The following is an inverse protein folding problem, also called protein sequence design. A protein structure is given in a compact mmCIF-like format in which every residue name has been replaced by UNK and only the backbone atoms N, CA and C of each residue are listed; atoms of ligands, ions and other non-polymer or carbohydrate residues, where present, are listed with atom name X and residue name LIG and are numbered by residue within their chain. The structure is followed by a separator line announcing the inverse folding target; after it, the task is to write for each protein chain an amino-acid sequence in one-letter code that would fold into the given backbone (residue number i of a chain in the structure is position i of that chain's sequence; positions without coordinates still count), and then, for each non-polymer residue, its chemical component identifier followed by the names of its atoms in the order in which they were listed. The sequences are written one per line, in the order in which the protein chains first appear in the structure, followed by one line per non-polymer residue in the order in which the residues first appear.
data_IF_281797927277
#
_entry.id   IF_281797927277
#
_cell.length_a   1.000
_cell.length_b   1.000
_cell.length_c   1.000
_cell.angle_alpha   90.00
_cell.angle_beta   90.00
_cell.angle_gamma   90.00
#
_symmetry.space_group_name_H-M   'P 1'
#
loop_
_entity.id
_entity.type
_entity.pdbx_description
1 polymer ?
#
# COMPACT_ATOMS: atom_id res chain seq x y z
N UNK A 1 -16.49 -27.88 -7.08
CA UNK A 1 -15.44 -28.37 -7.25
C UNK A 1 -14.51 -27.11 -6.56
N UNK A 2 -13.66 -27.59 -5.99
CA UNK A 2 -12.30 -26.49 -5.13
C UNK A 2 -12.26 -25.62 -5.83
N UNK A 3 -12.67 -24.13 -5.90
CA UNK A 3 -11.59 -22.97 -6.45
C UNK A 3 -9.94 -23.47 -6.10
N UNK A 4 -9.36 -23.59 -6.95
CA UNK A 4 -7.53 -23.57 -7.04
C UNK A 4 -7.27 -22.21 -6.40
N UNK A 5 -6.50 -22.03 -5.11
CA UNK A 5 -6.65 -20.75 -4.80
C UNK A 5 -4.86 -20.28 -5.82
N UNK A 6 -5.79 -19.17 -6.21
CA UNK A 6 -4.58 -18.66 -7.51
C UNK A 6 -3.22 -17.47 -6.59
N UNK A 7 -2.16 -18.04 -6.91
CA UNK A 7 -0.84 -17.29 -6.51
C UNK A 7 -1.04 -16.04 -6.65
N UNK A 8 -1.68 -15.25 -8.12
CA UNK A 8 -1.31 -13.99 -8.52
C UNK A 8 -2.36 -13.45 -7.34
N UNK A 9 -1.84 -12.25 -6.77
CA UNK A 9 -2.68 -11.51 -5.65
C UNK A 9 -3.46 -10.73 -6.19
N UNK A 10 -4.08 -10.15 -5.23
CA UNK A 10 -5.37 -9.07 -5.31
C UNK A 10 -5.47 -8.24 -6.42
N UNK A 11 -4.25 -7.63 -5.82
CA UNK A 11 -3.96 -6.06 -6.77
C UNK A 11 -3.17 -6.03 -7.80
N UNK A 12 -2.40 -6.91 -8.12
CA UNK A 12 -1.96 -7.62 -9.68
C UNK A 12 -2.69 -7.88 -10.58
N UNK A 13 -4.05 -8.66 -9.83
CA UNK A 13 -5.13 -9.29 -10.90
C UNK A 13 -6.08 -7.82 -10.91
N UNK A 14 -6.25 -7.51 -10.24
CA UNK A 14 -7.37 -5.92 -10.15
C UNK A 14 -6.48 -5.09 -11.49
N UNK A 15 -5.35 -4.85 -11.12
CA UNK A 15 -4.63 -4.00 -12.40
C UNK A 15 -4.97 -4.93 -13.79
N UNK A 16 -4.48 -6.35 -13.73
CA UNK A 16 -4.87 -6.75 -14.94
C UNK A 16 -6.18 -6.79 -15.60
N UNK A 17 -7.16 -6.91 -14.95
CA UNK A 17 -8.66 -6.45 -15.21
C UNK A 17 -8.86 -5.35 -15.99
N UNK A 18 -8.58 -4.18 -15.04
CA UNK A 18 -8.71 -2.86 -15.46
C UNK A 18 -8.16 -2.16 -16.00
N UNK A 19 -7.33 -2.11 -16.07
CA UNK A 19 -5.63 -1.63 -17.02
C UNK A 19 -5.77 -1.68 -18.70
N UNK A 20 -5.36 -1.27 -19.22
CA UNK A 20 -4.86 -1.28 -20.97
C UNK A 20 -3.39 -2.37 -21.18
N UNK A 21 -3.25 -3.38 -21.89
CA UNK A 21 -2.36 -4.26 -22.40
C UNK A 21 -1.58 -3.62 -21.54
N UNK A 22 -0.78 -2.71 -22.87
CA UNK A 22 0.37 -2.39 -23.22
C UNK A 22 0.85 -1.52 -21.45
N UNK A 23 0.00 -1.03 -20.54
CA UNK A 23 0.09 -0.33 -18.72
C UNK A 23 0.40 -1.52 -18.30
N UNK A 24 -0.02 -2.51 -18.71
CA UNK A 24 -0.02 -3.87 -17.66
C UNK A 24 1.11 -4.54 -17.90
N UNK A 25 1.41 -4.26 -19.12
CA UNK A 25 3.22 -4.58 -19.64
C UNK A 25 4.10 -4.06 -19.38
N UNK A 26 4.22 -2.91 -18.89
CA UNK A 26 4.51 -1.50 -18.71
C UNK A 26 5.35 -1.75 -17.25
N UNK A 27 4.37 -1.56 -16.26
CA UNK A 27 4.05 -2.59 -14.89
C UNK A 27 5.26 -3.44 -14.42
N UNK A 28 4.66 -4.74 -15.21
CA UNK A 28 5.57 -6.31 -14.85
C UNK A 28 6.91 -5.56 -15.16
N UNK A 29 7.17 -4.89 -16.53
CA UNK A 29 8.40 -4.35 -17.05
C UNK A 29 9.18 -3.76 -16.08
N UNK A 30 8.77 -2.43 -15.50
CA UNK A 30 9.57 -1.88 -14.75
C UNK A 30 10.14 -2.15 -13.78
N UNK A 31 10.62 -3.38 -13.58
CA UNK A 31 11.14 -3.95 -11.96
C UNK A 31 12.17 -3.09 -11.66
N UNK A 32 12.57 -2.63 -10.43
CA UNK A 32 13.43 -2.20 -9.33
C UNK A 32 15.00 -2.31 -9.07
N UNK A 33 15.44 -1.99 -8.52
CA UNK A 33 16.97 -2.13 -8.23
C UNK A 33 16.45 -3.44 -7.15
N UNK A 34 15.41 -2.80 -6.18
CA UNK A 34 15.30 -3.86 -4.90
C UNK A 34 14.71 -5.01 -5.10
N UNK A 35 14.33 -5.41 -6.18
CA UNK A 35 13.97 -6.51 -7.10
C UNK A 35 14.89 -7.37 -7.86
N UNK A 36 15.88 -7.28 -7.49
CA UNK A 36 17.18 -8.38 -7.84
C UNK A 36 17.04 -9.47 -8.35
N UNK A 37 16.18 -9.91 -7.30
CA UNK A 37 15.39 -12.02 -7.73
C UNK A 37 14.34 -12.14 -7.61
N UNK A 38 13.40 -10.97 -8.87
CA UNK A 38 12.29 -11.18 -9.87
C UNK A 38 12.64 -11.59 -10.75
N UNK A 39 11.93 -12.88 -11.00
CA UNK A 39 11.87 -13.64 -12.15
C UNK A 39 11.32 -12.64 -13.46
N UNK A 40 11.88 -13.31 -14.80
CA UNK A 40 10.95 -12.40 -15.65
C UNK A 40 10.04 -13.31 -15.92
N UNK A 41 8.77 -12.73 -16.10
CA UNK A 41 7.43 -13.49 -16.71
C UNK A 41 7.13 -13.58 -17.61
N UNK A 42 8.07 -12.85 -18.60
CA UNK A 42 8.12 -13.17 -20.28
C UNK A 42 6.53 -12.86 -20.83
N UNK A 43 5.78 -12.08 -20.03
CA UNK A 43 4.33 -11.78 -20.94
C UNK A 43 4.35 -10.95 -21.71
N UNK A 44 5.21 -10.34 -22.76
CA UNK A 44 5.51 -9.28 -23.86
C UNK A 44 5.54 -10.87 -24.75
N UNK A 45 6.77 -11.83 -24.49
CA UNK A 45 6.29 -12.83 -25.22
C UNK A 45 5.47 -13.76 -25.86
N UNK A 46 4.45 -13.83 -24.53
CA UNK A 46 3.49 -15.19 -24.29
C UNK A 46 2.56 -13.97 -25.53
N UNK A 47 2.45 -12.42 -25.15
CA UNK A 47 1.62 -12.19 -25.70
C UNK A 47 1.41 -12.11 -27.63
N UNK A 48 3.16 -11.53 -27.89
CA UNK A 48 3.20 -11.57 -29.25
C UNK A 48 3.15 -13.26 -29.92
N UNK A 49 3.08 -14.18 -29.32
CA UNK A 49 2.54 -16.04 -29.71
C UNK A 49 1.31 -15.54 -30.20
N UNK A 50 0.82 -16.02 -31.07
CA UNK A 50 -0.96 -15.62 -31.48
C UNK A 50 -1.64 -17.12 -30.88
N UNK A 51 -1.71 -17.41 -29.81
CA UNK A 51 -2.20 -18.41 -29.03
C UNK A 51 -3.25 -17.80 -29.12
N UNK A 52 -4.88 -18.42 -29.24
CA UNK A 52 -6.23 -18.41 -29.31
C UNK A 52 -6.14 -17.96 -27.84
N UNK A 53 -7.27 -17.12 -27.08
CA UNK A 53 -7.60 -16.71 -25.96
C UNK A 53 -7.48 -15.19 -25.60
N UNK A 54 -7.90 -14.49 -24.71
CA UNK A 54 -8.16 -13.59 -24.57
C UNK A 54 -6.87 -12.98 -23.77
N UNK A 55 -6.07 -12.00 -24.32
CA UNK A 55 -4.80 -11.13 -23.61
C UNK A 55 -4.66 -11.32 -22.18
N UNK A 56 -5.81 -10.85 -21.75
CA UNK A 56 -5.66 -11.02 -19.98
C UNK A 56 -5.88 -12.64 -19.48
N UNK A 57 -6.58 -13.54 -20.09
CA UNK A 57 -6.71 -14.64 -19.53
C UNK A 57 -5.25 -15.15 -19.68
N UNK A 58 -4.50 -15.07 -20.96
CA UNK A 58 -3.00 -15.84 -20.99
C UNK A 58 -2.32 -14.89 -20.12
N UNK A 59 -2.08 -13.51 -19.46
CA UNK A 59 -1.04 -12.98 -18.29
C UNK A 59 -1.71 -13.89 -17.29
N UNK A 60 -2.86 -14.01 -16.79
CA UNK A 60 -3.08 -14.52 -15.70
C UNK A 60 -2.52 -15.80 -15.65
N UNK A 61 -2.75 -17.07 -16.78
CA UNK A 61 -2.19 -18.15 -16.40
C UNK A 61 -0.88 -18.50 -16.68
N UNK A 62 -0.08 -17.58 -17.54
CA UNK A 62 1.30 -17.67 -17.51
C UNK A 62 1.75 -17.32 -15.92
N UNK A 63 1.20 -16.13 -15.40
CA UNK A 63 1.33 -16.02 -13.82
C UNK A 63 1.20 -16.86 -12.85
N UNK A 64 0.14 -17.67 -12.95
CA UNK A 64 -0.39 -18.45 -12.26
C UNK A 64 1.12 -20.02 -12.35
N UNK A 65 1.58 -20.01 -13.34
CA UNK A 65 2.70 -21.11 -13.39
C UNK A 65 3.71 -20.32 -12.33
N UNK A 66 4.13 -19.22 -11.92
CA UNK A 66 4.89 -18.49 -10.84
C UNK A 66 4.46 -18.80 -8.89
N UNK A 67 5.34 -19.02 -8.58
CA UNK A 67 5.35 -19.24 -6.88
C UNK A 67 4.74 -17.76 -6.60
N UNK A 68 4.04 -17.98 -5.07
CA UNK A 68 3.78 -17.01 -4.06
C UNK A 68 4.81 -16.07 -4.28
N UNK A 69 6.45 -16.54 -3.51
CA UNK A 69 7.11 -15.68 -2.84
C UNK A 69 7.66 -14.88 -4.37
N UNK A 70 7.76 -15.36 -5.77
CA UNK A 70 8.25 -14.82 -7.16
C UNK A 70 6.89 -13.64 -7.18
N UNK A 71 5.76 -14.04 -7.04
CA UNK A 71 4.87 -13.09 -7.28
C UNK A 71 4.66 -11.75 -6.03
N UNK A 72 5.48 -11.75 -5.01
CA UNK A 72 5.08 -10.95 -4.13
C UNK A 72 5.68 -9.45 -4.48
N UNK A 73 6.73 -9.60 -5.42
CA UNK A 73 7.16 -8.23 -5.89
C UNK A 73 6.57 -7.47 -6.54
N UNK A 74 6.12 -8.09 -7.24
CA UNK A 74 5.30 -7.47 -8.83
C UNK A 74 3.43 -6.86 -8.16
N UNK A 75 3.40 -7.94 -7.19
CA UNK A 75 1.93 -7.99 -6.30
C UNK A 75 2.02 -6.38 -5.56
N UNK A 76 3.42 -6.82 -4.81
CA UNK A 76 3.61 -4.96 -4.14
C UNK A 76 3.56 -4.08 -5.00
N UNK A 77 4.27 -4.40 -6.17
CA UNK A 77 4.30 -3.14 -7.33
C UNK A 77 2.82 -2.54 -7.97
N UNK A 78 2.37 -3.85 -8.13
CA UNK A 78 0.67 -3.15 -8.36
C UNK A 78 -0.01 -2.88 -7.01
N UNK A 79 0.12 -2.71 -6.34
CA UNK A 79 -0.28 -2.37 -4.90
C UNK A 79 -0.18 -0.85 -4.81
N UNK A 80 1.34 -0.24 -5.17
CA UNK A 80 1.44 0.97 -4.85
C UNK A 80 0.83 1.39 -6.09
N UNK A 81 0.78 1.66 -7.29
CA UNK A 81 0.06 1.88 -8.50
C UNK A 81 -0.84 2.12 -8.29
N UNK A 82 -1.96 0.65 -7.89
CA UNK A 82 -3.47 1.28 -7.42
C UNK A 82 -3.52 2.08 -6.12
N UNK A 83 -3.21 2.22 -5.09
CA UNK A 83 -3.05 3.43 -4.23
C UNK A 83 -2.58 4.31 -4.43
N UNK A 84 -2.20 5.20 -5.38
CA UNK A 84 -2.20 6.03 -5.85
C UNK A 84 -3.74 6.65 -7.27
N UNK A 85 -4.28 5.23 -7.15
CA UNK A 85 -5.10 5.70 -8.64
C UNK A 85 -6.82 5.54 -7.99
N UNK A 86 -6.54 5.58 -6.42
CA UNK A 86 -7.80 5.27 -5.62
C UNK A 86 -8.08 6.25 -4.70
N UNK A 87 -9.00 7.21 -4.40
CA UNK A 87 -9.53 7.66 -3.44
C UNK A 87 -8.64 8.95 -3.31
N UNK A 88 -7.65 9.49 -1.65
CA UNK A 88 -7.02 10.00 -1.87
C UNK A 88 -5.74 10.33 -2.62
N UNK A 89 -5.63 9.37 -3.36
CA UNK A 89 -4.16 9.14 -4.00
C UNK A 89 -4.15 9.46 -5.47
N UNK A 90 -4.88 9.65 -5.52
CA UNK A 90 -5.45 10.45 -6.88
C UNK A 90 -5.42 12.61 -6.81
N UNK A 91 -5.57 12.55 -6.19
CA UNK A 91 -5.35 13.77 -5.76
C UNK A 91 -3.66 14.25 -5.27
N UNK A 92 -3.35 13.04 -4.67
CA UNK A 92 -2.10 13.23 -4.16
C UNK A 92 -1.01 13.14 -5.47
N UNK A 93 -1.15 12.71 -6.54
CA UNK A 93 -0.57 11.89 -7.60
C UNK A 93 -0.90 13.85 -8.85
N UNK A 94 -1.96 14.08 -8.62
CA UNK A 94 -2.21 15.32 -9.43
C UNK A 94 -1.57 16.43 -8.67
N UNK A 95 -1.83 16.52 -7.63
CA UNK A 95 -0.78 17.55 -7.20
C UNK A 95 1.05 17.89 -7.28
N UNK A 96 1.57 16.45 -7.21
CA UNK A 96 2.73 16.26 -7.48
C UNK A 96 2.94 15.66 -9.02
N UNK A 97 2.42 15.68 -9.96
CA UNK A 97 2.49 15.55 -11.07
C UNK A 97 2.42 17.29 -11.67
N UNK A 98 1.12 18.00 -11.06
CA UNK A 98 1.78 19.07 -11.56
C UNK A 98 2.80 20.00 -10.93
N UNK A 99 3.55 19.78 -10.06
CA UNK A 99 4.90 20.71 -9.57
C UNK A 99 6.01 20.32 -10.10
N UNK A 100 6.33 18.68 -10.44
CA UNK A 100 7.26 17.76 -10.77
C UNK A 100 7.44 17.71 -12.37
N UNK A 101 6.28 17.45 -12.92
CA UNK A 101 6.59 16.94 -14.44
C UNK A 101 7.19 18.35 -15.50
N UNK A 102 7.14 18.41 -16.22
CA UNK A 102 7.60 18.85 -17.17
C UNK A 102 6.60 19.53 -18.30
N UNK A 103 5.79 20.19 -19.09
CA UNK A 103 4.84 20.69 -19.88
C UNK A 103 4.23 19.58 -20.59
N UNK A 104 5.75 18.87 -21.14
CA UNK A 104 5.33 17.84 -22.08
C UNK A 104 4.89 16.61 -21.13
N UNK A 105 5.34 16.22 -20.15
CA UNK A 105 4.67 14.86 -19.12
C UNK A 105 4.17 15.20 -18.87
N UNK A 106 3.13 16.62 -18.35
CA UNK A 106 2.16 16.93 -17.82
C UNK A 106 1.06 16.81 -18.81
N UNK A 107 1.43 17.22 -20.07
CA UNK A 107 0.05 16.47 -21.24
C UNK A 107 -0.24 15.58 -21.52
N UNK A 108 0.92 14.59 -21.70
CA UNK A 108 0.50 12.71 -21.44
C UNK A 108 0.26 12.22 -20.61
N UNK A 109 0.40 12.89 -19.30
CA UNK A 109 -0.34 12.70 -17.92
C UNK A 109 -1.75 12.95 -17.96
N UNK A 110 -1.66 14.21 -18.29
CA UNK A 110 -3.37 14.81 -18.26
C UNK A 110 -4.13 13.75 -20.04
N UNK A 111 -3.51 13.15 -20.91
CA UNK A 111 -4.68 12.30 -21.92
C UNK A 111 -4.34 11.26 -21.67
N UNK A 112 -3.97 10.99 -20.13
CA UNK A 112 -4.46 9.55 -20.22
C UNK A 112 -5.20 9.13 -19.34
N UNK A 113 -6.70 8.43 -19.72
CA UNK A 113 -8.04 7.85 -19.79
C UNK A 113 -8.50 7.97 -18.59
N UNK A 114 -7.96 7.45 -17.87
CA UNK A 114 -8.27 7.48 -16.30
C UNK A 114 -7.66 7.67 -15.30
N UNK A 115 -7.50 7.53 -13.79
CA UNK A 115 -6.78 7.72 -12.66
C UNK A 115 -5.65 6.81 -12.46
N UNK A 116 -6.15 5.50 -13.07
CA UNK A 116 -5.25 4.02 -13.03
C UNK A 116 -4.18 4.38 -14.35
N UNK A 117 -4.57 4.63 -15.23
CA UNK A 117 -3.71 4.61 -16.27
C UNK A 117 -2.61 6.23 -15.73
N UNK A 118 -3.22 7.23 -15.50
CA UNK A 118 -2.32 8.12 -14.74
C UNK A 118 -1.18 7.62 -13.90
N UNK A 119 -1.59 6.64 -13.19
CA UNK A 119 -1.14 6.32 -11.96
C UNK A 119 0.37 5.45 -12.52
N UNK A 120 0.00 4.61 -13.69
CA UNK A 120 0.46 3.53 -14.16
C UNK A 120 1.63 4.74 -14.90
N UNK A 121 1.13 5.58 -15.45
CA UNK A 121 2.06 6.38 -16.66
C UNK A 121 2.79 6.70 -15.83
N UNK A 122 2.70 7.78 -15.30
CA UNK A 122 3.50 8.32 -13.55
C UNK A 122 4.82 7.37 -13.47
N UNK A 123 4.16 6.14 -13.26
CA UNK A 123 5.00 4.84 -12.76
C UNK A 123 5.99 4.61 -13.52
N UNK A 124 5.69 4.13 -14.45
CA UNK A 124 6.47 3.92 -15.72
C UNK A 124 7.40 5.00 -16.34
N UNK A 125 6.81 5.97 -16.48
CA UNK A 125 7.88 7.10 -17.28
C UNK A 125 8.55 8.42 -16.59
N UNK A 126 7.69 8.38 -15.06
CA UNK A 126 8.07 9.67 -14.25
C UNK A 126 8.43 9.30 -12.70
N UNK A 127 9.35 7.84 -12.85
CA UNK A 127 9.42 7.28 -11.26
C UNK A 127 9.59 8.19 -9.82
N UNK A 128 10.39 9.31 -10.65
CA UNK A 128 11.01 10.32 -9.47
C UNK A 128 9.25 10.86 -9.08
N UNK A 129 8.69 11.40 -9.56
CA UNK A 129 7.86 11.35 -9.41
C UNK A 129 6.86 11.11 -8.72
N UNK A 130 6.39 9.60 -9.22
CA UNK A 130 5.50 8.89 -8.45
C UNK A 130 5.76 8.89 -7.03
N UNK A 131 7.11 8.32 -6.91
CA UNK A 131 7.70 8.19 -5.56
C UNK A 131 7.45 9.53 -4.84
N UNK A 132 7.56 10.90 -4.97
CA UNK A 132 7.48 11.69 -4.69
C UNK A 132 5.60 11.70 -4.27
N UNK A 133 4.88 11.55 -4.97
CA UNK A 133 3.18 11.11 -4.83
C UNK A 133 2.93 10.54 -3.58
N UNK A 134 3.71 9.00 -3.69
CA UNK A 134 3.40 8.34 -2.81
C UNK A 134 3.67 8.85 -1.32
N UNK A 135 5.13 9.63 -1.35
CA UNK A 135 5.55 10.11 -0.04
C UNK A 135 4.31 10.95 0.69
N UNK A 136 3.58 12.07 -0.37
CA UNK A 136 2.95 12.56 -0.07
C UNK A 136 1.32 12.42 0.10
N UNK A 137 1.15 11.16 -0.35
CA UNK A 137 0.14 10.36 0.02
C UNK A 137 0.12 9.42 1.57
N UNK A 138 1.07 9.41 1.85
CA UNK A 138 1.26 8.62 3.16
C UNK A 138 1.64 9.94 4.55
N UNK A 139 1.80 10.78 4.13
CA UNK A 139 2.28 11.71 4.77
C UNK A 139 1.01 12.33 5.58
N UNK A 140 -0.16 12.47 4.25
CA UNK A 140 -1.89 12.77 4.46
C UNK A 140 -2.14 11.73 5.31
N UNK A 141 -1.99 10.36 4.55
CA UNK A 141 -2.53 9.37 5.38
C UNK A 141 -2.14 9.47 6.98
N UNK A 142 -1.22 9.62 7.60
CA UNK A 142 -0.72 9.60 8.89
C UNK A 142 -0.92 10.85 9.81
N UNK A 143 -1.33 12.32 9.15
CA UNK A 143 -1.65 12.89 9.50
C UNK A 143 -3.16 12.94 9.93
N UNK A 144 -3.96 12.54 8.72
CA UNK A 144 -5.36 11.82 9.20
C UNK A 144 -5.42 10.67 9.89
N UNK A 145 -4.80 9.85 9.97
CA UNK A 145 -4.76 8.96 11.60
C UNK A 145 -4.25 9.63 12.80
N UNK A 146 -3.29 10.50 12.77
CA UNK A 146 -2.61 11.31 13.73
C UNK A 146 -4.00 12.12 14.54
N UNK A 147 -4.86 12.66 13.80
CA UNK A 147 -5.94 13.33 14.42
C UNK A 147 -7.05 12.37 15.08
N UNK A 148 -6.82 10.88 14.24
CA UNK A 148 -7.77 10.20 14.98
C UNK A 148 -7.60 9.92 16.16
N UNK A 149 -5.92 9.46 16.61
CA UNK A 149 -5.47 9.39 17.95
C UNK A 149 -5.35 10.42 19.10
N UNK A 150 -5.19 12.01 18.39
CA UNK A 150 -5.14 13.44 19.13
C UNK A 150 -7.14 13.25 20.02
N UNK A 151 -7.91 13.12 18.96
CA UNK A 151 -9.55 12.63 19.64
C UNK A 151 -9.59 11.43 20.72
N UNK A 152 -8.78 10.80 20.80
CA UNK A 152 -8.62 10.34 21.83
C UNK A 152 -7.57 10.43 23.21
N UNK A 153 -7.02 11.77 22.80
CA UNK A 153 -6.19 12.25 23.84
C UNK A 153 -7.42 13.09 25.07
N UNK A 154 -7.42 12.20 26.39
CA UNK A 154 -8.14 12.84 27.01
C UNK A 154 -7.47 13.95 27.87
N UNK A 155 -7.43 15.09 28.05
CA UNK A 155 -6.95 16.41 28.04
C UNK A 155 -7.08 16.02 29.95
N UNK A 156 -6.23 15.90 30.68
CA UNK A 156 -6.58 15.14 31.89
C UNK A 156 -6.38 16.87 32.65
N UNK A 157 -7.17 17.72 32.92
CA UNK A 157 -7.10 19.12 33.15
C UNK A 157 -6.55 19.18 34.62
N UNK A 158 -5.46 17.88 35.59
CA UNK A 158 -5.00 17.80 36.51
C UNK A 158 -3.82 16.99 36.28
N UNK A 159 -2.37 17.57 36.01
CA UNK A 159 -1.90 16.11 36.57
C UNK A 159 -1.45 15.81 37.76
N UNK A 160 -2.22 14.84 37.44
CA UNK A 160 -2.10 13.79 39.32
C UNK A 160 -1.18 13.01 38.95
N UNK A 161 -0.02 12.68 39.60
CA UNK A 161 0.87 11.83 39.81
C UNK A 161 0.03 10.62 39.91
N UNK A 162 0.33 9.89 38.34
CA UNK A 162 -0.41 8.72 38.41
C UNK A 162 1.20 7.48 38.48
N UNK A 163 0.95 6.93 39.65
CA UNK A 163 1.57 5.73 40.20
C UNK A 163 1.09 4.50 38.79
N UNK A 164 1.45 4.13 38.17
CA UNK A 164 1.57 2.96 37.41
C UNK A 164 1.27 2.01 38.31
N UNK A 165 2.35 1.40 39.26
CA UNK A 165 2.78 0.39 40.02
C UNK A 165 1.53 0.31 41.07
N UNK A 166 1.21 1.70 41.75
CA UNK A 166 0.26 1.13 42.61
C UNK A 166 -1.62 0.82 41.87
N UNK A 167 -1.62 0.78 40.59
CA UNK A 167 -2.76 0.37 39.50
C UNK A 167 -3.19 -0.92 39.61
N UNK A 168 -4.51 -1.25 40.58
CA UNK A 168 -5.26 -2.30 40.23
C UNK A 168 -5.81 -2.61 38.92
N UNK A 169 -4.59 -3.86 38.26
CA UNK A 169 -4.70 -4.19 36.96
C UNK A 169 -5.70 -4.83 36.53
N UNK A 170 -6.34 -5.64 37.56
CA UNK A 170 -7.14 -6.59 37.77
C UNK A 170 -8.64 -5.67 37.52
N UNK A 171 -8.84 -4.87 38.47
CA UNK A 171 -10.34 -3.90 38.72
C UNK A 171 -10.33 -2.95 37.64
N UNK A 172 -9.55 -2.75 36.97
CA UNK A 172 -9.28 -2.08 35.47
C UNK A 172 -9.53 -2.68 34.08
N UNK A 173 -9.46 -3.88 34.46
CA UNK A 173 -9.95 -5.05 32.96
C UNK A 173 -11.37 -5.14 33.06
N UNK A 174 -11.70 -5.67 34.47
CA UNK A 174 -13.20 -5.85 34.87
C UNK A 174 -14.05 -4.27 34.35
N UNK A 175 -13.60 -3.21 34.84
CA UNK A 175 -14.17 -2.32 34.45
C UNK A 175 -14.29 -1.22 32.62
N UNK A 176 -13.27 -1.73 32.04
CA UNK A 176 -13.10 -2.02 30.75
C UNK A 176 -13.88 -3.06 29.84
N UNK A 177 -13.87 -4.22 30.20
CA UNK A 177 -14.92 -4.96 29.55
C UNK A 177 -16.36 -4.85 30.22
N UNK A 178 -16.72 -4.25 31.37
CA UNK A 178 -17.97 -3.81 31.37
C UNK A 178 -18.46 -2.82 30.54
N UNK A 179 -17.34 -1.72 29.94
CA UNK A 179 -17.80 -0.11 29.79
C UNK A 179 -18.19 -0.55 27.93
N UNK A 180 -17.11 -1.51 27.38
CA UNK A 180 -16.82 -1.75 26.17
C UNK A 180 -17.77 -3.06 25.26
N UNK A 181 -18.09 -3.79 26.44
CA UNK A 181 -19.12 -4.88 26.22
C UNK A 181 -18.03 -5.91 25.74
N UNK A 182 -17.23 -6.25 25.76
CA UNK A 182 -16.47 -7.24 25.32
C UNK A 182 -16.51 -8.73 25.79
N UNK A 183 -16.56 -9.51 24.61
CA UNK A 183 -17.09 -11.14 24.52
C UNK A 183 -15.71 -11.96 25.26
N UNK A 184 -14.39 -11.16 25.48
CA UNK A 184 -13.15 -11.77 25.61
C UNK A 184 -12.19 -10.90 26.84
N UNK A 185 -12.02 -11.91 27.81
CA UNK A 185 -11.01 -11.53 28.89
C UNK A 185 -9.78 -10.37 28.19
N UNK A 186 -10.61 -8.94 28.74
CA UNK A 186 -8.85 -8.24 28.57
C UNK A 186 -7.98 -8.45 30.02
N UNK A 187 -7.15 -7.98 29.39
CA UNK A 187 -5.29 -8.26 30.13
C UNK A 187 -5.14 -6.52 29.63
N UNK A 188 -4.44 -5.93 30.82
CA UNK A 188 -3.93 -4.42 30.67
C UNK A 188 -2.56 -4.82 31.39
N UNK A 189 -1.62 -4.51 30.79
CA UNK A 189 -0.10 -4.39 31.07
C UNK A 189 0.79 -3.19 30.98
N UNK A 190 1.11 -2.57 31.93
CA UNK A 190 1.81 -1.26 32.32
C UNK A 190 3.44 -1.52 30.80
N UNK A 191 3.29 -0.77 30.13
CA UNK A 191 4.53 -0.69 29.85
C UNK A 191 5.47 0.91 30.30
N UNK A 192 6.56 0.12 31.12
CA UNK A 192 7.60 0.99 31.20
C UNK A 192 8.12 1.62 29.71
N UNK A 193 8.54 2.93 29.46
CA UNK A 193 8.99 3.20 28.75
C UNK A 193 10.61 2.74 28.89
N UNK A 194 11.59 2.11 28.80
CA UNK A 194 13.07 2.20 29.07
C UNK A 194 13.41 3.25 28.69
N UNK A 195 13.28 4.77 29.11
CA UNK A 195 14.22 5.60 29.07
C UNK A 195 15.22 5.20 30.06
N UNK A 196 16.98 4.62 29.77
CA UNK A 196 17.56 5.13 30.34
C UNK A 196 19.23 4.73 29.36
N UNK A 197 19.65 5.83 29.50
CA UNK A 197 21.47 5.76 29.59
C UNK A 197 21.96 6.20 27.84
N UNK A 198 21.69 7.71 27.74
CA UNK A 198 22.76 7.86 26.67
C UNK A 198 23.50 9.05 27.66
N UNK A 199 24.19 8.31 29.11
CA UNK A 199 25.47 8.95 29.55
C UNK A 199 25.95 7.99 29.84
N UNK A 200 27.44 8.10 29.44
CA UNK A 200 28.48 7.06 29.76
C UNK A 200 28.30 6.03 28.69
N UNK A 201 29.22 6.51 27.65
CA UNK A 201 30.37 6.39 26.66
C UNK A 201 30.77 6.92 25.19
#
# INVERSE_FOLDING_TARGET
MARKATPVGRFARGLIEDAPIDLILGVFKARGPETDNEPDFGLAEVLENETGGAPRDRILETLDLFDQDDLTPAERRCGRVRNLAEGKGVASLDTIAKKRLSNEEFIEYENQLDPLCRSIWTFINARHAFEDAESFYFARQYRDLGKMYDAFEVELGNTTGFDAISLDKAALATKISEVLELKTKCTVTAMEELENKLSDI
#
